data_IF_527141631606
#
_entry.id   IF_527141631606
#
_cell.length_a   1.000
_cell.length_b   1.000
_cell.length_c   1.000
_cell.angle_alpha   90.00
_cell.angle_beta   90.00
_cell.angle_gamma   90.00
#
_symmetry.space_group_name_H-M   'P 1'
#
loop_
_entity.id
_entity.type
_entity.pdbx_description
1 polymer ?
#
# COMPACT_ATOMS: atom_id res chain seq x y z
N UNK A 1 79.36 -27.66 16.09
CA UNK A 1 79.06 -28.03 14.61
C UNK A 1 78.07 -28.86 14.87
N UNK A 2 76.96 -28.70 13.83
CA UNK A 2 75.90 -29.58 13.59
C UNK A 2 74.69 -29.75 14.00
N UNK A 3 73.91 -28.84 13.48
CA UNK A 3 72.14 -29.47 13.60
C UNK A 3 71.27 -30.58 13.58
N UNK A 4 70.12 -31.00 14.32
CA UNK A 4 69.93 -32.15 14.18
C UNK A 4 68.15 -31.55 14.38
N UNK A 5 67.66 -31.80 13.22
CA UNK A 5 66.57 -31.54 12.87
C UNK A 5 65.67 -32.46 12.06
N UNK A 6 65.51 -33.83 12.74
CA UNK A 6 64.81 -35.32 11.96
C UNK A 6 63.71 -34.92 11.38
N UNK A 7 63.45 -34.92 9.95
CA UNK A 7 62.34 -35.24 9.40
C UNK A 7 61.28 -36.10 10.30
N UNK A 8 60.17 -36.12 10.33
CA UNK A 8 58.94 -36.89 10.69
C UNK A 8 58.22 -36.67 9.71
N UNK A 9 58.15 -37.42 8.75
CA UNK A 9 56.69 -37.71 7.95
C UNK A 9 55.66 -38.68 8.53
N UNK A 10 54.92 -38.29 8.60
CA UNK A 10 53.10 -39.14 8.93
C UNK A 10 52.36 -37.96 9.53
N UNK A 11 50.89 -38.19 8.64
CA UNK A 11 50.18 -39.64 8.49
C UNK A 11 49.02 -38.88 7.12
N UNK A 12 48.12 -40.29 6.44
CA UNK A 12 47.30 -39.89 6.26
C UNK A 12 46.41 -40.03 6.85
N UNK A 13 45.32 -39.26 6.94
CA UNK A 13 44.32 -40.24 7.54
C UNK A 13 42.61 -39.22 7.04
N UNK A 14 41.64 -39.68 6.19
CA UNK A 14 40.13 -39.00 5.63
C UNK A 14 39.45 -38.41 6.63
N UNK A 15 38.88 -37.65 6.21
CA UNK A 15 37.19 -37.15 6.44
C UNK A 15 37.19 -35.71 6.14
N UNK A 16 35.81 -36.13 4.86
CA UNK A 16 35.48 -35.00 4.16
C UNK A 16 35.22 -33.55 5.15
N UNK A 17 35.49 -32.54 5.28
CA UNK A 17 35.13 -31.24 5.90
C UNK A 17 34.53 -30.42 4.98
N UNK A 18 32.99 -30.82 4.31
CA UNK A 18 32.13 -29.38 3.91
C UNK A 18 32.48 -28.42 3.98
N UNK A 19 32.92 -27.93 2.25
CA UNK A 19 32.81 -26.41 1.65
C UNK A 19 31.54 -25.46 2.26
N UNK A 20 31.89 -25.01 3.27
CA UNK A 20 30.53 -24.30 3.75
C UNK A 20 30.32 -23.11 2.70
N UNK A 21 29.25 -23.28 1.61
CA UNK A 21 29.21 -22.82 0.96
C UNK A 21 28.37 -21.17 1.34
N UNK A 22 28.69 -20.25 1.83
CA UNK A 22 27.99 -18.85 2.55
C UNK A 22 27.39 -18.87 1.20
N UNK A 23 26.24 -19.35 0.85
CA UNK A 23 25.14 -18.82 -0.08
C UNK A 23 23.94 -17.86 0.95
N UNK A 24 24.18 -16.83 0.82
CA UNK A 24 23.69 -15.80 0.74
C UNK A 24 22.29 -15.38 1.28
N UNK A 25 21.95 -15.48 2.86
CA UNK A 25 21.07 -14.33 2.97
C UNK A 25 20.71 -13.20 2.57
N UNK A 26 21.03 -12.74 1.03
CA UNK A 26 20.44 -11.04 0.74
C UNK A 26 19.24 -11.10 1.36
N UNK A 27 19.12 -10.65 2.20
CA UNK A 27 17.52 -9.97 2.72
C UNK A 27 17.64 -8.69 1.90
N UNK A 28 17.00 -9.22 0.58
CA UNK A 28 16.55 -8.06 -0.68
C UNK A 28 15.93 -6.92 -0.01
N UNK A 29 16.82 -6.22 -0.61
CA UNK A 29 16.64 -4.79 -0.36
C UNK A 29 15.40 -4.43 -0.48
N UNK A 30 13.85 -4.48 -0.07
CA UNK A 30 13.01 -3.76 -0.42
C UNK A 30 13.26 -2.42 -1.31
N UNK A 31 12.81 -3.09 -2.70
CA UNK A 31 13.09 -1.56 -3.63
C UNK A 31 12.07 -0.15 -2.68
N UNK A 32 13.19 0.55 -2.56
CA UNK A 32 12.09 1.95 -2.29
C UNK A 32 11.11 2.11 -3.01
N UNK A 33 9.92 1.85 -2.51
CA UNK A 33 9.06 2.23 -3.07
C UNK A 33 8.65 3.58 -3.80
N UNK A 34 8.18 4.12 -4.45
CA UNK A 34 8.28 5.43 -4.46
C UNK A 34 7.66 6.20 -3.59
N UNK A 35 8.03 6.56 -3.02
CA UNK A 35 7.46 7.70 -2.13
C UNK A 35 6.09 8.15 -2.45
N UNK A 36 5.09 7.91 -2.02
CA UNK A 36 3.88 8.03 -1.98
C UNK A 36 3.44 9.66 -1.79
N UNK A 37 2.77 9.73 -2.24
CA UNK A 37 1.90 11.65 -2.07
C UNK A 37 1.69 12.11 -0.77
N UNK A 38 1.83 13.00 -0.27
CA UNK A 38 1.56 13.83 1.14
C UNK A 38 0.23 14.02 0.87
N UNK A 39 -0.70 13.46 1.99
CA UNK A 39 -2.02 14.17 1.76
C UNK A 39 -2.15 15.74 2.57
N UNK A 40 -3.33 16.50 1.51
CA UNK A 40 -2.76 18.19 1.11
C UNK A 40 -3.66 18.75 2.48
N UNK A 41 -3.42 18.79 3.72
CA UNK A 41 -4.03 19.11 4.69
C UNK A 41 -4.55 20.61 4.60
N UNK A 42 -3.74 21.22 3.81
CA UNK A 42 -3.95 22.80 3.64
C UNK A 42 -4.97 23.02 2.53
N UNK A 43 -5.43 22.21 1.88
CA UNK A 43 -6.74 21.81 0.99
C UNK A 43 -8.13 22.24 1.80
N UNK A 44 -9.08 23.04 1.50
CA UNK A 44 -10.31 23.14 2.12
C UNK A 44 -11.03 22.10 1.89
N UNK A 45 -11.47 21.32 2.41
CA UNK A 45 -12.83 20.41 2.05
C UNK A 45 -13.77 21.03 1.83
N UNK A 46 -14.26 21.46 0.48
CA UNK A 46 -15.33 21.34 -0.42
C UNK A 46 -16.64 20.34 0.32
N UNK A 47 -18.03 20.38 -0.59
CA UNK A 47 -18.93 19.63 -0.67
C UNK A 47 -18.69 18.07 0.03
N UNK A 48 -19.44 17.22 0.78
CA UNK A 48 -19.52 15.85 0.45
C UNK A 48 -20.85 15.81 -0.91
N UNK A 49 -20.02 14.80 -1.76
CA UNK A 49 -21.56 14.36 -3.11
C UNK A 49 -21.89 13.15 -2.33
N UNK A 50 -22.81 13.11 -2.55
CA UNK A 50 -23.94 11.68 -2.82
C UNK A 50 -22.70 10.53 -4.02
N UNK A 51 -21.94 10.18 -3.12
CA UNK A 51 -20.99 9.07 -3.78
C UNK A 51 -21.04 8.24 -3.17
N UNK A 52 -21.26 6.79 -3.05
CA UNK A 52 -21.44 5.88 -2.10
C UNK A 52 -19.66 5.05 -2.56
N UNK A 53 -19.43 4.74 -1.29
CA UNK A 53 -17.83 3.94 -1.38
C UNK A 53 -18.05 2.76 -0.16
N UNK A 54 -18.34 1.83 -0.51
CA UNK A 54 -18.45 0.45 -0.42
C UNK A 54 -17.33 -0.81 -0.07
N UNK A 55 -16.72 -0.77 0.70
CA UNK A 55 -16.07 -1.78 1.28
C UNK A 55 -16.30 -3.06 1.04
N UNK A 56 -15.99 -3.84 0.13
CA UNK A 56 -15.71 -5.36 0.07
C UNK A 56 -14.73 -6.21 -0.33
N UNK A 57 -14.39 -7.05 0.93
CA UNK A 57 -12.83 -7.43 1.58
C UNK A 57 -11.45 -6.66 1.37
N UNK A 58 -11.01 -6.71 0.28
CA UNK A 58 -9.73 -6.17 -0.43
C UNK A 58 -10.27 -5.41 -1.21
N UNK A 59 -11.18 -5.20 -2.13
CA UNK A 59 -11.49 -3.62 -2.83
C UNK A 59 -12.77 -2.68 -2.21
N UNK A 60 -12.53 -1.57 -2.47
CA UNK A 60 -13.61 -0.99 -2.50
C UNK A 60 -14.25 -0.54 -3.48
N UNK A 61 -15.43 -0.59 -3.36
CA UNK A 61 -16.30 -0.28 -4.63
C UNK A 61 -17.09 1.23 -4.67
N UNK A 62 -16.94 2.13 -6.06
CA UNK A 62 -17.68 3.40 -5.62
C UNK A 62 -18.53 3.87 -6.26
N UNK A 63 -19.66 4.12 -6.30
CA UNK A 63 -20.82 4.13 -7.36
C UNK A 63 -21.37 5.77 -7.24
N UNK A 64 -21.13 6.61 -8.57
CA UNK A 64 -21.35 7.63 -8.32
C UNK A 64 -23.24 8.28 -8.62
N UNK A 65 -23.72 8.44 -7.45
CA UNK A 65 -25.44 8.39 -7.37
C UNK A 65 -26.24 9.86 -7.22
N UNK A 66 -24.42 10.71 -7.45
CA UNK A 66 -25.06 12.13 -7.23
C UNK A 66 -25.06 12.67 -9.31
N UNK A 67 -25.44 13.84 -8.98
CA UNK A 67 -26.03 14.33 -10.74
C UNK A 67 -24.75 15.18 -11.07
N UNK A 68 -23.60 14.56 -10.68
CA UNK A 68 -22.12 15.59 -11.70
C UNK A 68 -21.48 14.49 -11.86
N UNK A 69 -20.74 14.48 -12.77
CA UNK A 69 -19.59 13.99 -13.12
C UNK A 69 -18.50 14.39 -12.32
N UNK A 70 -17.51 13.58 -11.66
CA UNK A 70 -16.54 13.50 -10.88
C UNK A 70 -15.27 13.17 -11.85
N UNK A 71 -14.35 14.80 -11.94
CA UNK A 71 -12.83 14.59 -12.93
C UNK A 71 -11.75 13.97 -12.50
N UNK A 72 -11.00 14.00 -12.88
CA UNK A 72 -9.94 12.51 -12.66
C UNK A 72 -8.96 13.44 -11.58
N UNK A 73 -8.47 12.97 -11.15
CA UNK A 73 -7.48 13.38 -9.51
C UNK A 73 -6.92 12.34 -8.45
N UNK A 74 -6.73 12.49 -7.55
CA UNK A 74 -6.15 11.43 -6.22
C UNK A 74 -7.46 11.13 -5.22
N UNK A 75 -7.88 9.96 -5.64
CA UNK A 75 -8.82 9.54 -3.97
C UNK A 75 -7.80 8.91 -2.98
N UNK A 76 -8.12 9.63 -2.03
CA UNK A 76 -7.71 9.42 -0.80
C UNK A 76 -8.22 8.58 -0.02
N UNK A 77 -7.69 7.71 0.73
CA UNK A 77 -8.36 6.94 1.99
C UNK A 77 -8.02 7.23 3.64
N UNK A 78 -8.88 7.52 4.35
CA UNK A 78 -8.41 8.46 6.01
C UNK A 78 -7.30 9.13 5.55
N UNK A 79 -7.77 10.42 5.06
CA UNK A 79 -6.51 10.78 4.77
C UNK A 79 -5.03 10.69 4.79
N UNK A 80 -4.48 9.32 3.85
CA UNK A 80 -3.29 9.23 4.72
C UNK A 80 -2.78 7.95 3.49
N UNK A 81 -3.61 7.38 2.33
CA UNK A 81 -3.53 6.59 1.80
C UNK A 81 -3.93 7.15 0.07
N UNK A 82 -3.43 7.33 -1.13
CA UNK A 82 -3.44 7.92 -2.23
C UNK A 82 -3.46 6.73 -3.11
N UNK A 83 -4.91 6.83 -3.91
CA UNK A 83 -4.73 5.77 -5.54
C UNK A 83 -4.84 6.99 -5.92
N UNK A 84 -4.40 6.86 -7.82
CA UNK A 84 -5.05 7.56 -8.78
C UNK A 84 -6.38 7.21 -9.00
N UNK A 85 -7.46 8.43 -9.31
CA UNK A 85 -8.60 8.72 -9.38
C UNK A 85 -8.83 9.14 -11.21
N UNK A 86 -9.53 7.94 -11.65
CA UNK A 86 -9.72 8.27 -13.29
C UNK A 86 -10.93 9.07 -13.88
N UNK A 87 -11.25 9.92 -12.46
CA UNK A 87 -12.88 9.93 -12.99
C UNK A 87 -13.84 9.19 -12.30
N UNK A 88 -15.40 9.16 -12.54
CA UNK A 88 -16.15 8.76 -12.60
C UNK A 88 -18.04 9.39 -12.99
N UNK A 89 -18.10 8.83 -13.94
CA UNK A 89 -19.55 9.86 -14.69
C UNK A 89 -20.81 9.16 -13.67
N UNK A 90 -21.80 9.92 -13.69
CA UNK A 90 -22.93 9.74 -13.08
C UNK A 90 -23.59 8.57 -13.47
N UNK A 91 -23.80 7.75 -12.08
CA UNK A 91 -24.52 6.57 -12.28
C UNK A 91 -23.34 5.22 -12.40
N UNK A 92 -21.70 5.56 -12.64
CA UNK A 92 -20.87 5.20 -12.92
C UNK A 92 -20.54 3.87 -11.46
N UNK A 93 -20.20 2.71 -11.58
CA UNK A 93 -19.35 2.04 -10.40
C UNK A 93 -18.37 1.65 -10.68
N UNK A 94 -17.13 1.86 -9.97
CA UNK A 94 -15.72 1.56 -10.28
C UNK A 94 -15.51 0.47 -9.21
N UNK A 95 -14.46 -0.22 -9.11
CA UNK A 95 -13.98 -1.18 -8.31
C UNK A 95 -12.22 -0.51 -8.13
N UNK A 96 -12.12 -0.44 -6.81
CA UNK A 96 -10.54 -0.25 -6.57
C UNK A 96 -9.74 -1.29 -5.90
N UNK A 97 -8.65 -1.91 -6.09
CA UNK A 97 -7.88 -2.40 -4.94
C UNK A 97 -7.50 -1.47 -4.03
N UNK A 98 -7.46 -1.86 -2.39
CA UNK A 98 -6.79 -0.96 -1.31
C UNK A 98 -5.67 -1.22 -1.69
N UNK A 99 -4.94 -2.31 -1.88
CA UNK A 99 -3.50 -2.44 -1.83
C UNK A 99 -2.76 -1.60 -2.97
N UNK A 100 -3.80 -0.64 -4.02
CA UNK A 100 -3.47 -0.09 -4.59
C UNK A 100 -3.43 1.00 -4.03
N UNK A 101 -3.50 1.95 -3.04
CA UNK A 101 -3.76 2.57 -2.39
C UNK A 101 -2.45 2.93 -1.20
N UNK A 102 -1.48 3.80 -1.26
CA UNK A 102 -0.22 4.20 -1.16
C UNK A 102 -0.27 5.32 0.22
N UNK A 103 0.84 4.84 1.07
CA UNK A 103 1.11 6.03 2.06
C UNK A 103 2.51 7.03 1.55
N UNK A 104 2.57 8.35 2.18
CA UNK A 104 3.41 8.69 1.55
C UNK A 104 5.07 8.38 1.72
N UNK A 105 5.38 7.26 2.88
CA UNK A 105 6.22 6.53 2.53
C UNK A 105 6.31 4.95 1.29
N UNK A 106 5.22 5.07 1.26
CA UNK A 106 4.60 3.77 -0.17
C UNK A 106 4.64 2.23 0.61
N UNK A 107 4.21 2.65 1.99
CA UNK A 107 3.22 1.21 2.21
C UNK A 107 2.22 1.36 1.69
N UNK A 108 1.27 0.16 1.47
CA UNK A 108 0.48 -0.12 1.01
C UNK A 108 -0.81 -0.23 2.11
N UNK A 109 -2.04 0.30 1.90
CA UNK A 109 -3.38 0.02 3.01
C UNK A 109 -3.32 -1.61 3.25
N UNK A 110 -3.67 -1.51 4.51
CA UNK A 110 -3.75 -3.12 4.75
C UNK A 110 -5.22 -3.55 5.00
N UNK A 111 -5.42 -4.21 3.70
CA UNK A 111 -6.98 -5.06 3.04
C UNK A 111 -7.34 -5.82 4.02
N UNK A 112 -6.01 -6.38 4.53
CA UNK A 112 -6.46 -7.87 5.01
C UNK A 112 -6.42 -8.98 3.86
N UNK A 113 -6.94 -9.87 4.18
CA UNK A 113 -6.92 -11.14 3.44
C UNK A 113 -6.82 -12.36 4.23
N UNK A 114 -7.07 -13.51 3.59
CA UNK A 114 -7.15 -15.20 4.11
C UNK A 114 -5.35 -14.98 4.77
N UNK A 115 -4.70 -14.59 4.26
CA UNK A 115 -2.81 -14.75 4.71
C UNK A 115 -2.80 -13.10 5.76
N UNK A 116 -3.54 -12.47 5.77
CA UNK A 116 -2.82 -11.56 6.55
C UNK A 116 -2.59 -11.64 8.20
N UNK A 117 -1.30 -11.35 8.33
CA UNK A 117 -0.44 -11.64 9.91
C UNK A 117 -1.01 -10.11 10.44
N UNK A 118 -1.73 -9.10 10.13
CA UNK A 118 -2.38 -7.64 10.96
C UNK A 118 -3.35 -7.60 10.69
N UNK A 119 -4.38 -6.78 11.24
CA UNK A 119 -5.86 -6.94 11.31
C UNK A 119 -5.63 -6.01 10.14
N UNK A 120 -7.56 -6.35 9.32
CA UNK A 120 -7.56 -5.11 8.60
C UNK A 120 -7.65 -4.08 8.68
N UNK A 121 -6.88 -2.44 8.15
CA UNK A 121 -7.29 -1.35 8.41
C UNK A 121 -8.83 -1.01 7.80
N UNK A 122 -9.59 -0.27 8.29
CA UNK A 122 -11.59 0.04 8.21
C UNK A 122 -11.41 1.71 7.56
N UNK A 123 -12.12 1.80 6.37
CA UNK A 123 -12.13 2.91 5.21
C UNK A 123 -12.99 3.49 6.08
N UNK A 124 -13.01 5.09 6.87
CA UNK A 124 -13.44 5.79 7.38
C UNK A 124 -13.94 6.72 6.78
N UNK A 125 -13.01 7.48 5.84
CA UNK A 125 -12.89 8.10 5.31
C UNK A 125 -12.53 7.86 3.91
N UNK A 126 -13.23 8.35 2.80
CA UNK A 126 -12.82 8.90 1.44
C UNK A 126 -13.11 10.20 0.45
N UNK A 127 -12.37 10.87 -0.02
CA UNK A 127 -12.07 12.18 -0.64
C UNK A 127 -11.27 11.79 -2.25
N UNK A 128 -12.04 12.95 -2.97
CA UNK A 128 -11.72 13.14 -4.52
C UNK A 128 -10.83 14.25 -4.39
N UNK A 129 -9.30 14.87 -4.64
CA UNK A 129 -8.84 15.65 -4.73
C UNK A 129 -8.72 15.76 -5.90
N UNK A 130 -9.16 17.28 -6.23
CA UNK A 130 -8.97 17.58 -7.69
C UNK A 130 -9.22 19.08 -8.08
N UNK A 131 -9.51 19.20 -9.28
CA UNK A 131 -10.00 21.08 -9.63
C UNK A 131 -11.43 21.49 -10.12
N UNK A 132 -11.39 22.44 -9.50
CA UNK A 132 -13.00 22.78 -9.81
C UNK A 132 -12.96 23.47 -10.85
N UNK A 133 -14.01 24.01 -11.20
CA UNK A 133 -14.37 25.04 -12.53
C UNK A 133 -13.56 26.43 -12.38
N UNK A 134 -12.99 26.72 -12.05
CA UNK A 134 -11.25 27.72 -11.83
C UNK A 134 -10.07 27.78 -11.75
N UNK A 135 -9.85 26.21 -12.18
CA UNK A 135 -8.81 25.82 -11.92
C UNK A 135 -8.06 25.15 -10.21
N UNK A 136 -8.66 25.71 -9.47
CA UNK A 136 -7.95 25.62 -7.85
C UNK A 136 -8.39 23.90 -7.57
N UNK A 137 -7.26 23.93 -6.76
CA UNK A 137 -7.53 22.21 -5.88
C UNK A 137 -8.33 22.26 -4.91
N UNK A 138 -9.33 21.53 -4.77
CA UNK A 138 -10.37 21.24 -3.68
C UNK A 138 -10.30 19.42 -3.57
N UNK A 139 -10.77 19.27 -2.40
CA UNK A 139 -11.26 17.91 -1.51
C UNK A 139 -13.08 18.23 -1.44
N UNK A 140 -13.39 16.64 -2.60
CA UNK A 140 -14.46 16.56 -2.34
C UNK A 140 -14.75 15.42 -1.19
N UNK A 141 -15.84 15.54 -0.50
CA UNK A 141 -16.20 14.60 0.63
C UNK A 141 -17.01 13.24 -0.28
N UNK A 142 -16.96 11.92 0.01
CA UNK A 142 -17.37 10.69 -0.30
C UNK A 142 -18.34 10.11 0.82
N UNK A 143 -19.29 9.72 0.87
CA UNK A 143 -20.28 8.59 1.73
C UNK A 143 -19.42 7.24 1.79
N UNK A 144 -18.60 6.83 2.88
CA UNK A 144 -18.32 5.70 3.33
C UNK A 144 -19.60 5.17 4.03
N UNK A 145 -19.70 3.86 3.53
CA UNK A 145 -20.78 2.99 4.02
C UNK A 145 -19.94 1.98 4.88
N UNK A 146 -20.49 2.53 6.22
CA UNK A 146 -19.61 0.99 7.14
C UNK A 146 -20.36 -0.05 6.67
N UNK A 147 -19.44 -1.06 6.60
CA UNK A 147 -19.99 -2.26 7.06
C UNK A 147 -19.80 -2.92 9.05
N UNK A 148 -21.04 -2.82 9.19
CA UNK A 148 -21.16 -3.09 10.76
C UNK A 148 -20.80 -4.71 10.91
N UNK A 149 -19.46 -5.01 10.93
CA UNK A 149 -18.81 -6.61 11.23
C UNK A 149 -19.26 -6.63 12.70
N UNK A 150 -20.32 -7.39 12.67
CA UNK A 150 -20.47 -7.62 14.70
C UNK A 150 -19.40 -8.34 15.16
N UNK A 151 -18.98 -7.77 16.69
CA UNK A 151 -17.38 -8.41 17.15
C UNK A 151 -17.76 -10.33 16.96
N UNK A 152 -16.46 -10.96 16.38
CA UNK A 152 -16.50 -12.28 16.47
C UNK A 152 -15.76 -12.36 18.28
#
# INVERSE_FOLDING_TARGET
MKQLTRHLVSLVAAAGTVTLVMAGCSTGATRISEEGVNYPSNLAQGETLDVQVIRRETVIEISNTSALDLPPGKLWLNAWFASDFPGLAVGQTRTFRLADFKDRHGERFAAGGFWATRPPDQVVLAQIETTDAQGAPKLLGLVVIGTTNPPR
#
